data_IF_089491606118
#
_entry.id   IF_089491606118
#
_cell.length_a   1.000
_cell.length_b   1.000
_cell.length_c   1.000
_cell.angle_alpha   90.00
_cell.angle_beta   90.00
_cell.angle_gamma   90.00
#
_symmetry.space_group_name_H-M   'P 1'
#
loop_
_entity.id
_entity.type
_entity.pdbx_description
1 polymer ?
#
# COMPACT_ATOMS: atom_id res chain seq x y z
N UNK A 1 2.78 -17.98 21.70
CA UNK A 1 4.23 -18.19 21.51
C UNK A 1 4.73 -18.54 21.97
N UNK A 2 5.79 -19.71 22.09
CA UNK A 2 6.59 -20.03 23.10
C UNK A 2 7.64 -19.00 23.63
N UNK A 3 8.20 -18.75 24.73
CA UNK A 3 8.62 -17.61 25.75
C UNK A 3 10.27 -17.61 24.95
N UNK A 4 10.73 -19.11 24.24
CA UNK A 4 11.91 -18.98 24.13
C UNK A 4 12.27 -18.19 22.40
N UNK A 5 11.02 -18.22 21.61
CA UNK A 5 10.90 -16.90 19.96
C UNK A 5 11.20 -15.76 20.39
N UNK A 6 10.55 -15.29 21.56
CA UNK A 6 10.85 -13.67 22.01
C UNK A 6 12.53 -13.80 22.82
N UNK A 7 12.85 -14.83 23.71
CA UNK A 7 14.31 -14.34 24.21
C UNK A 7 15.06 -14.66 22.88
N UNK A 8 14.67 -15.64 21.75
CA UNK A 8 15.67 -15.25 20.42
C UNK A 8 15.51 -14.04 19.53
N UNK A 9 14.76 -13.34 19.17
CA UNK A 9 14.22 -11.70 19.10
C UNK A 9 15.10 -11.14 19.69
N UNK A 10 15.39 -11.11 21.44
CA UNK A 10 15.71 -10.36 22.24
C UNK A 10 17.23 -10.42 21.80
N UNK A 11 18.07 -11.64 21.72
CA UNK A 11 19.11 -11.98 21.66
C UNK A 11 19.52 -11.69 20.10
N UNK A 12 18.53 -11.61 19.13
CA UNK A 12 18.94 -11.21 17.83
C UNK A 12 18.98 -10.13 18.12
N UNK A 13 18.30 -8.59 18.45
CA UNK A 13 18.17 -7.25 18.74
C UNK A 13 19.81 -7.39 19.64
N UNK A 14 20.19 -7.82 20.03
CA UNK A 14 21.26 -7.40 20.90
C UNK A 14 22.76 -7.49 20.09
N UNK A 15 22.74 -8.62 19.09
CA UNK A 15 23.31 -8.71 18.43
C UNK A 15 23.63 -7.81 17.37
N UNK A 16 22.72 -7.12 16.74
CA UNK A 16 22.56 -5.95 15.81
C UNK A 16 22.86 -4.70 16.30
N UNK A 17 22.18 -4.81 17.90
CA UNK A 17 22.39 -3.12 18.45
C UNK A 17 24.44 -2.48 18.17
N UNK A 18 25.06 -4.33 18.94
CA UNK A 18 26.15 -4.12 18.80
C UNK A 18 27.23 -3.29 17.38
N UNK A 19 26.58 -4.10 16.38
CA UNK A 19 26.76 -3.89 14.65
C UNK A 19 26.69 -2.36 14.29
N UNK A 20 25.76 -1.53 14.80
CA UNK A 20 25.13 -0.18 14.39
C UNK A 20 25.63 0.33 15.47
N UNK A 21 26.47 0.33 16.21
CA UNK A 21 27.14 1.46 16.96
C UNK A 21 28.61 1.80 17.24
N UNK A 22 29.13 0.78 15.54
CA UNK A 22 29.99 1.17 14.71
C UNK A 22 30.05 2.06 13.61
N UNK A 23 28.86 2.87 13.60
CA UNK A 23 28.39 3.96 12.44
C UNK A 23 28.20 5.15 13.42
N UNK A 24 28.94 6.27 12.89
CA UNK A 24 29.22 7.42 14.13
C UNK A 24 27.82 8.87 13.93
N UNK A 25 27.62 9.00 14.65
CA UNK A 25 26.26 10.06 15.27
C UNK A 25 26.07 11.06 13.85
N UNK A 26 25.38 11.10 13.34
CA UNK A 26 24.40 11.83 12.23
C UNK A 26 23.76 12.63 13.10
N UNK A 27 23.77 14.05 12.84
CA UNK A 27 22.93 15.00 13.53
C UNK A 27 21.57 15.50 13.05
N UNK A 28 20.41 15.39 13.79
CA UNK A 28 19.15 15.53 13.94
C UNK A 28 18.79 17.23 13.62
N UNK A 29 18.11 17.19 12.68
CA UNK A 29 17.45 18.76 12.89
C UNK A 29 15.91 18.44 12.74
N UNK A 30 15.62 18.90 13.83
CA UNK A 30 13.80 18.71 14.56
C UNK A 30 13.13 19.36 13.76
N UNK A 31 11.93 19.22 13.60
CA UNK A 31 10.92 20.07 12.54
C UNK A 31 9.84 20.01 13.48
N UNK A 32 9.26 20.61 14.02
CA UNK A 32 7.97 20.24 14.99
C UNK A 32 7.00 21.08 14.08
N UNK A 33 5.72 20.06 13.79
CA UNK A 33 4.79 20.29 13.18
C UNK A 33 3.80 19.90 14.27
N UNK A 34 2.89 21.00 14.43
CA UNK A 34 1.77 21.36 15.81
C UNK A 34 0.17 20.53 14.71
N UNK A 35 -0.13 19.37 15.35
CA UNK A 35 -1.63 18.91 14.49
C UNK A 35 -2.69 19.47 16.19
N UNK A 36 -3.30 20.21 15.27
CA UNK A 36 -4.84 20.33 16.23
C UNK A 36 -5.73 19.31 15.52
N UNK A 37 -5.77 18.77 16.75
CA UNK A 37 -7.03 17.16 16.62
C UNK A 37 -8.60 18.32 16.52
N UNK A 38 -9.28 17.63 15.37
CA UNK A 38 -10.59 17.97 15.82
C UNK A 38 -11.19 16.62 15.21
N UNK A 39 -11.44 15.45 16.57
CA UNK A 39 -12.01 14.15 16.60
C UNK A 39 -13.55 14.59 16.08
N UNK A 40 -14.00 13.42 15.22
CA UNK A 40 -15.97 13.01 15.31
C UNK A 40 -15.54 11.50 14.15
N UNK A 41 -15.90 10.43 14.92
CA UNK A 41 -15.78 9.37 13.83
C UNK A 41 -17.49 8.94 14.22
N UNK A 42 -18.34 9.18 13.53
CA UNK A 42 -19.81 8.53 13.06
C UNK A 42 -19.66 7.30 12.55
N UNK A 43 -20.01 6.27 13.47
CA UNK A 43 -19.95 4.90 12.72
C UNK A 43 -21.02 4.51 11.89
N UNK A 44 -21.16 4.45 10.47
CA UNK A 44 -21.73 3.72 9.75
C UNK A 44 -21.58 3.04 8.66
N UNK A 45 -21.63 1.93 8.60
CA UNK A 45 -21.84 1.64 6.49
C UNK A 45 -21.38 -0.31 6.64
N UNK A 46 -21.90 -0.90 7.43
CA UNK A 46 -21.76 -2.62 7.18
C UNK A 46 -23.14 -3.01 7.27
N UNK A 47 -23.49 -3.29 6.31
CA UNK A 47 -25.26 -3.74 5.75
C UNK A 47 -24.76 -4.38 4.23
N UNK A 48 -24.01 -5.44 4.47
CA UNK A 48 -23.64 -6.84 3.63
C UNK A 48 -23.33 -7.59 3.98
N UNK A 49 -23.97 -8.49 4.41
CA UNK A 49 -23.18 -9.68 4.83
C UNK A 49 -23.85 -10.41 6.01
N UNK A 50 -25.17 -10.72 6.11
CA UNK A 50 -25.65 -11.44 7.37
C UNK A 50 -26.83 -12.53 6.73
N UNK A 51 -26.53 -13.94 6.05
CA UNK A 51 -27.05 -14.81 6.14
C UNK A 51 -26.48 -15.93 7.08
N UNK A 52 -26.74 -16.14 8.13
CA UNK A 52 -26.17 -17.12 9.06
C UNK A 52 -26.89 -18.77 8.06
N UNK A 53 -25.46 -19.72 8.16
CA UNK A 53 -26.18 -20.74 7.80
C UNK A 53 -26.96 -21.84 8.51
N UNK A 54 -27.85 -22.42 7.89
CA UNK A 54 -28.93 -23.01 9.13
C UNK A 54 -28.30 -24.36 9.83
N UNK A 55 -28.31 -24.39 10.61
CA UNK A 55 -28.02 -25.42 11.48
C UNK A 55 -28.20 -26.75 10.97
N UNK A 56 -27.49 -27.95 10.48
CA UNK A 56 -27.39 -29.55 10.23
C UNK A 56 -26.61 -29.17 11.29
N UNK A 57 -27.16 -30.09 12.30
CA UNK A 57 -27.09 -31.00 12.96
C UNK A 57 -26.88 -32.41 12.46
N UNK A 58 -25.33 -32.66 12.16
CA UNK A 58 -25.64 -34.50 11.44
C UNK A 58 -24.40 -35.09 12.46
N UNK A 59 -24.65 -35.81 13.36
CA UNK A 59 -23.47 -36.49 14.30
C UNK A 59 -21.88 -37.07 13.35
N UNK A 60 -21.16 -36.43 13.36
CA UNK A 60 -20.05 -36.60 13.66
C UNK A 60 -19.25 -37.56 14.32
N UNK A 61 -19.11 -38.92 13.74
CA UNK A 61 -18.16 -40.16 14.95
C UNK A 61 -17.04 -39.10 15.16
N UNK A 62 -17.46 -39.43 16.98
CA UNK A 62 -15.95 -39.01 17.55
C UNK A 62 -14.63 -39.87 17.51
N UNK A 63 -14.91 -41.26 16.84
CA UNK A 63 -13.82 -42.13 16.42
C UNK A 63 -12.95 -42.32 16.26
N UNK A 64 -12.29 -41.11 15.66
CA UNK A 64 -11.00 -41.02 15.43
C UNK A 64 -10.16 -39.80 16.41
N UNK A 65 -10.76 -40.93 17.97
CA UNK A 65 -9.59 -39.98 18.62
C UNK A 65 -8.14 -41.13 18.52
N UNK A 66 -7.25 -39.49 18.66
CA UNK A 66 -5.53 -39.94 19.25
C UNK A 66 -5.33 -41.34 18.45
N UNK A 67 -4.68 -40.91 17.14
CA UNK A 67 -3.52 -41.16 16.83
C UNK A 67 -2.41 -40.29 16.96
N UNK A 68 -2.22 -40.62 18.46
CA UNK A 68 -0.65 -39.88 18.89
C UNK A 68 0.36 -40.11 17.80
N UNK A 69 0.55 -38.84 16.63
CA UNK A 69 1.51 -38.48 16.04
C UNK A 69 2.69 -38.35 16.40
N UNK A 70 3.82 -39.42 15.79
CA UNK A 70 5.12 -39.29 16.32
C UNK A 70 5.49 -38.17 16.00
N UNK A 71 5.99 -37.32 17.40
CA UNK A 71 6.61 -36.45 16.99
C UNK A 71 8.25 -36.48 17.06
N UNK A 72 8.58 -35.36 16.56
CA UNK A 72 9.91 -35.56 15.81
C UNK A 72 10.84 -35.81 17.10
N UNK A 73 10.65 -35.96 18.22
CA UNK A 73 10.79 -35.68 19.47
C UNK A 73 11.58 -37.62 19.54
N UNK A 74 10.71 -38.13 18.98
CA UNK A 74 10.58 -39.84 18.95
C UNK A 74 11.34 -40.52 18.15
N UNK A 75 12.23 -39.84 16.69
CA UNK A 75 12.92 -40.73 16.15
C UNK A 75 14.70 -40.65 16.36
N UNK A 76 15.22 -41.59 16.38
CA UNK A 76 16.64 -41.58 16.61
C UNK A 76 17.06 -40.20 16.12
N UNK A 77 18.17 -39.90 16.96
CA UNK A 77 19.11 -39.09 16.36
C UNK A 77 20.25 -39.25 14.78
N UNK A 78 20.32 -40.62 14.22
CA UNK A 78 20.06 -40.72 13.32
C UNK A 78 19.44 -40.72 12.24
N UNK A 79 18.15 -40.65 12.61
CA UNK A 79 16.93 -40.34 11.37
C UNK A 79 17.16 -38.55 11.62
N UNK A 80 17.57 -38.35 12.65
CA UNK A 80 17.05 -36.56 12.61
C UNK A 80 18.27 -36.25 11.70
N UNK A 81 19.71 -36.44 11.83
CA UNK A 81 20.58 -36.18 11.21
C UNK A 81 20.46 -36.72 9.50
N UNK A 82 19.70 -37.74 9.38
CA UNK A 82 19.61 -38.09 8.14
C UNK A 82 18.44 -37.03 7.15
N UNK A 83 17.55 -36.93 7.96
CA UNK A 83 16.70 -35.94 7.42
C UNK A 83 17.13 -34.61 7.27
N UNK A 84 18.11 -33.92 8.73
CA UNK A 84 18.66 -32.92 8.22
C UNK A 84 19.46 -32.54 7.20
N UNK A 85 20.38 -33.54 6.81
CA UNK A 85 21.15 -33.74 5.59
C UNK A 85 20.57 -33.91 4.38
N UNK A 86 19.25 -33.63 4.37
CA UNK A 86 18.32 -33.81 2.75
C UNK A 86 17.63 -32.39 3.29
N UNK A 87 17.49 -31.75 4.15
CA UNK A 87 16.90 -30.28 4.10
C UNK A 87 17.92 -29.28 3.98
N UNK A 88 17.31 -28.28 3.36
CA UNK A 88 17.96 -26.94 3.26
C UNK A 88 18.58 -26.42 4.00
N UNK A 89 19.32 -25.35 4.56
CA UNK A 89 20.25 -24.54 5.54
C UNK A 89 18.87 -23.69 6.04
N UNK A 90 17.66 -23.23 5.68
CA UNK A 90 16.75 -22.16 6.10
C UNK A 90 15.89 -23.43 6.80
N UNK A 91 15.58 -24.60 6.09
CA UNK A 91 14.59 -25.42 7.05
C UNK A 91 15.32 -26.16 7.71
N UNK A 92 16.23 -26.58 7.79
CA UNK A 92 17.11 -27.06 9.25
C UNK A 92 17.31 -25.96 10.17
N UNK A 93 17.30 -24.64 9.90
CA UNK A 93 17.60 -23.66 11.13
C UNK A 93 15.99 -23.79 11.31
N UNK A 94 14.78 -23.47 10.20
CA UNK A 94 13.61 -23.77 11.00
C UNK A 94 13.19 -24.47 12.08
N UNK A 95 13.61 -26.06 11.47
CA UNK A 95 13.80 -27.42 12.09
C UNK A 95 14.29 -27.39 13.93
N UNK A 96 15.23 -26.69 13.92
CA UNK A 96 16.23 -26.22 15.11
C UNK A 96 15.38 -25.36 15.78
N UNK A 97 14.57 -24.56 15.39
CA UNK A 97 13.81 -23.32 16.03
C UNK A 97 12.44 -23.59 16.66
N UNK A 98 11.66 -24.95 15.94
CA UNK A 98 10.46 -25.51 16.71
C UNK A 98 10.89 -26.35 17.83
N UNK A 99 11.76 -27.20 17.75
CA UNK A 99 12.05 -28.04 18.67
C UNK A 99 12.92 -28.29 20.04
N UNK A 100 12.59 -28.16 21.19
CA UNK A 100 13.40 -27.75 22.04
C UNK A 100 14.66 -28.93 22.84
N UNK A 101 14.20 -30.08 22.05
CA UNK A 101 15.00 -31.40 22.16
C UNK A 101 15.84 -31.72 21.15
N UNK A 102 15.95 -30.94 19.96
CA UNK A 102 17.25 -31.29 19.33
C UNK A 102 18.23 -29.63 19.70
N UNK A 103 18.91 -30.24 20.40
CA UNK A 103 19.61 -29.43 20.63
C UNK A 103 20.91 -29.45 19.91
N UNK A 104 20.67 -29.17 18.55
CA UNK A 104 21.09 -28.95 17.61
C UNK A 104 22.20 -28.00 17.65
N UNK A 105 22.65 -27.17 19.00
CA UNK A 105 23.65 -26.46 19.67
C UNK A 105 24.83 -25.87 18.29
N UNK A 106 25.39 -27.03 17.85
CA UNK A 106 26.59 -27.11 17.03
C UNK A 106 26.18 -26.61 15.94
N UNK A 107 25.37 -26.69 15.20
CA UNK A 107 24.74 -26.19 13.52
C UNK A 107 24.38 -24.79 14.21
N UNK A 108 23.28 -24.74 15.32
CA UNK A 108 23.36 -23.10 15.57
C UNK A 108 24.61 -22.20 16.22
N UNK A 109 25.69 -22.32 16.40
CA UNK A 109 27.17 -22.15 16.47
C UNK A 109 27.37 -22.19 14.61
N UNK A 110 27.59 -23.30 14.17
CA UNK A 110 27.83 -22.98 12.56
C UNK A 110 26.86 -21.91 12.19
N UNK A 111 25.30 -21.98 12.12
CA UNK A 111 24.51 -21.14 11.18
C UNK A 111 24.86 -19.39 12.01
N UNK A 112 25.31 -19.40 13.20
CA UNK A 112 25.24 -17.94 13.29
C UNK A 112 26.65 -17.41 13.25
N UNK A 113 27.55 -17.71 12.41
CA UNK A 113 28.49 -17.26 12.08
C UNK A 113 28.83 -17.19 10.38
N UNK A 114 27.87 -17.50 9.70
CA UNK A 114 28.02 -17.52 8.46
C UNK A 114 26.86 -17.59 7.01
N UNK A 115 25.62 -17.57 7.72
CA UNK A 115 24.58 -17.20 6.59
C UNK A 115 24.78 -15.93 6.06
N UNK A 116 25.02 -16.07 4.62
CA UNK A 116 25.15 -14.99 3.74
C UNK A 116 23.51 -13.95 3.70
N UNK A 117 23.39 -13.09 3.51
CA UNK A 117 22.31 -12.33 3.36
C UNK A 117 21.29 -12.25 2.89
N UNK A 118 21.48 -13.58 1.55
CA UNK A 118 20.31 -14.16 1.01
C UNK A 118 19.46 -14.77 1.72
N UNK A 119 20.43 -16.00 2.40
CA UNK A 119 19.69 -16.80 3.23
C UNK A 119 19.28 -16.52 4.52
N UNK A 120 19.81 -15.54 4.91
CA UNK A 120 19.40 -14.57 6.27
C UNK A 120 17.67 -13.99 6.02
N UNK A 121 17.43 -13.35 4.91
CA UNK A 121 16.42 -12.65 4.58
C UNK A 121 15.25 -13.73 4.11
N UNK A 122 15.74 -14.69 3.45
CA UNK A 122 14.81 -16.07 3.14
C UNK A 122 14.25 -16.74 4.62
N UNK A 123 15.06 -16.63 5.77
CA UNK A 123 14.89 -17.98 6.77
C UNK A 123 14.06 -16.34 7.21
N UNK A 124 13.99 -15.33 7.87
CA UNK A 124 12.96 -14.03 7.97
C UNK A 124 11.82 -13.96 7.33
N UNK A 125 11.91 -13.96 6.58
CA UNK A 125 10.92 -14.08 5.55
C UNK A 125 9.93 -15.78 6.02
N UNK A 126 10.70 -16.74 6.45
CA UNK A 126 10.01 -17.72 6.38
C UNK A 126 9.51 -17.71 7.82
N UNK A 127 10.13 -16.68 8.89
CA UNK A 127 9.42 -16.91 10.51
C UNK A 127 8.43 -15.80 10.51
N UNK A 128 7.90 -14.80 9.47
CA UNK A 128 7.27 -14.04 9.24
C UNK A 128 5.79 -14.72 8.90
N UNK A 129 6.00 -16.11 8.13
CA UNK A 129 5.02 -16.32 7.81
C UNK A 129 4.29 -17.38 8.56
N UNK A 130 5.41 -17.67 9.31
CA UNK A 130 4.96 -18.69 10.86
C UNK A 130 4.28 -17.80 11.62
N UNK A 131 4.53 -16.78 12.01
CA UNK A 131 4.58 -15.75 12.95
C UNK A 131 3.59 -14.74 12.55
N UNK A 132 2.53 -14.66 13.01
CA UNK A 132 1.53 -13.53 12.79
C UNK A 132 1.76 -12.36 13.82
N UNK A 133 2.13 -12.27 15.23
CA UNK A 133 3.03 -11.31 15.39
C UNK A 133 4.10 -10.52 15.23
N UNK A 134 4.96 -10.71 13.95
CA UNK A 134 5.75 -10.36 13.45
C UNK A 134 5.77 -10.20 11.76
N UNK A 135 6.33 -9.22 11.15
CA UNK A 135 6.70 -8.61 10.02
C UNK A 135 8.02 -8.23 9.38
N UNK A 136 8.00 -8.70 8.78
CA UNK A 136 10.02 -8.27 8.03
C UNK A 136 9.79 -7.18 7.20
N UNK A 137 10.81 -6.08 7.90
CA UNK A 137 10.93 -5.29 7.10
C UNK A 137 12.35 -4.66 6.23
N UNK A 138 12.14 -4.62 5.37
CA UNK A 138 13.13 -4.57 4.60
C UNK A 138 14.21 -3.95 4.49
N UNK A 139 13.78 -2.65 4.88
CA UNK A 139 14.21 -1.31 5.05
C UNK A 139 15.15 -1.51 6.09
N UNK A 140 15.07 -2.29 7.58
CA UNK A 140 15.98 -2.60 8.89
C UNK A 140 16.35 -4.23 8.51
N UNK A 141 16.17 -4.51 7.91
CA UNK A 141 16.68 -6.18 7.11
C UNK A 141 16.28 -6.69 8.91
N UNK A 142 15.47 -6.64 9.49
CA UNK A 142 14.91 -7.50 10.73
C UNK A 142 12.93 -7.81 10.93
N UNK A 143 12.91 -9.07 11.44
CA UNK A 143 11.63 -9.32 11.89
C UNK A 143 11.37 -8.37 12.81
N UNK A 144 9.87 -7.08 13.04
CA UNK A 144 9.60 -6.10 14.24
C UNK A 144 8.37 -6.87 14.42
N UNK A 145 7.87 -6.41 15.69
CA UNK A 145 6.28 -6.79 16.02
C UNK A 145 5.67 -6.13 15.48
N UNK A 146 4.60 -6.83 14.67
CA UNK A 146 3.51 -6.31 14.48
C UNK A 146 2.14 -6.29 15.56
N UNK A 147 1.30 -5.43 15.91
CA UNK A 147 -0.03 -5.64 16.62
C UNK A 147 -0.80 -4.62 15.77
N UNK A 148 -2.04 -5.19 15.73
CA UNK A 148 -3.23 -4.00 14.93
C UNK A 148 -3.54 -2.93 15.73
N UNK A 149 -3.20 -3.24 17.24
CA UNK A 149 -3.77 -1.98 18.21
C UNK A 149 -2.92 -0.73 18.05
N UNK A 150 -1.66 -1.06 17.37
CA UNK A 150 -0.84 0.50 17.19
C UNK A 150 -0.94 1.38 16.05
N UNK A 151 -2.45 1.18 15.62
CA UNK A 151 -2.46 1.93 14.13
C UNK A 151 -3.54 3.21 14.19
N UNK A 152 -3.31 3.78 15.56
CA UNK A 152 -4.34 5.21 15.65
C UNK A 152 -3.18 6.51 15.33
N UNK A 153 -2.02 6.15 15.73
CA UNK A 153 -1.51 7.72 15.94
C UNK A 153 -0.79 8.33 14.16
N UNK A 154 -0.86 7.18 13.24
CA UNK A 154 -0.27 8.00 11.86
C UNK A 154 -1.19 7.20 10.73
N UNK A 155 -1.69 7.69 10.33
CA UNK A 155 -2.45 7.09 8.86
C UNK A 155 -0.92 6.93 7.99
N UNK A 156 -1.20 5.85 7.92
CA UNK A 156 -0.33 4.67 7.09
C UNK A 156 1.26 4.53 7.05
N UNK A 157 1.27 5.10 8.42
CA UNK A 157 2.41 4.36 8.65
C UNK A 157 2.30 3.32 10.36
N UNK A 158 1.97 2.24 9.23
CA UNK A 158 1.51 0.81 10.28
C UNK A 158 2.98 0.06 10.97
N UNK A 159 4.30 0.71 10.66
CA UNK A 159 5.50 0.62 11.04
C UNK A 159 6.08 1.51 11.04
N UNK A 160 7.05 1.27 12.63
CA UNK A 160 8.40 2.56 13.18
C UNK A 160 9.77 2.08 12.28
N UNK A 161 9.87 2.33 10.80
CA UNK A 161 10.91 2.25 10.44
C UNK A 161 10.95 3.68 9.98
N UNK A 162 11.58 4.37 10.42
CA UNK A 162 12.15 5.66 10.17
C UNK A 162 12.01 5.57 8.12
N UNK A 163 11.31 6.55 7.30
CA UNK A 163 10.61 6.05 6.17
C UNK A 163 12.56 6.72 5.79
N UNK A 164 12.73 5.13 4.98
CA UNK A 164 13.37 5.87 4.08
C UNK A 164 12.95 6.15 2.74
N UNK A 165 13.05 6.95 2.15
CA UNK A 165 12.72 7.83 1.04
C UNK A 165 12.71 7.08 -0.22
N UNK A 166 13.63 6.00 -0.67
CA UNK A 166 13.81 5.37 -1.18
C UNK A 166 13.01 4.07 -1.66
N UNK A 167 11.98 4.28 0.12
CA UNK A 167 10.93 2.47 -0.06
C UNK A 167 9.93 3.51 -0.03
N UNK A 168 9.28 4.30 -0.07
CA UNK A 168 7.73 4.98 -0.23
C UNK A 168 7.66 5.70 -1.37
N UNK A 169 6.15 5.18 -1.97
CA UNK A 169 5.95 5.56 -2.14
C UNK A 169 5.22 7.17 -2.29
N UNK A 170 6.01 7.94 -3.15
CA UNK A 170 5.55 9.56 -3.12
C UNK A 170 4.72 9.24 -4.62
N UNK A 171 3.26 9.74 -4.57
CA UNK A 171 2.55 9.71 -6.01
C UNK A 171 3.14 11.37 -6.50
N UNK A 172 3.26 11.66 -7.57
CA UNK A 172 3.76 13.26 -8.11
C UNK A 172 2.91 14.25 -7.69
N UNK A 173 1.55 14.24 -7.29
CA UNK A 173 0.48 15.39 -7.13
C UNK A 173 -0.03 15.43 -6.10
N UNK A 174 0.79 14.13 -5.02
CA UNK A 174 0.30 14.56 -3.11
C UNK A 174 1.31 14.22 -2.31
N UNK A 175 1.56 15.40 -1.93
CA UNK A 175 2.64 15.51 -0.78
C UNK A 175 1.95 14.96 0.46
N UNK A 176 0.80 14.93 0.76
CA UNK A 176 0.24 14.43 1.66
C UNK A 176 -0.14 12.69 2.06
N UNK A 177 0.17 12.08 0.90
CA UNK A 177 0.23 10.44 0.86
C UNK A 177 1.11 10.01 0.16
N UNK A 178 1.77 9.00 1.04
CA UNK A 178 3.10 8.12 1.01
C UNK A 178 2.45 7.21 1.43
N UNK A 179 2.82 5.73 0.85
CA UNK A 179 2.75 4.60 1.29
C UNK A 179 4.18 3.93 1.19
N UNK A 180 4.65 3.86 2.50
CA UNK A 180 5.84 3.12 2.62
C UNK A 180 5.60 1.11 2.36
N UNK A 181 6.41 0.56 1.97
CA UNK A 181 7.21 -0.70 1.33
C UNK A 181 6.48 -1.77 2.74
N UNK A 182 7.06 -1.54 3.71
CA UNK A 182 6.44 -2.21 4.87
C UNK A 182 5.31 -2.09 4.93
N UNK A 183 4.29 -0.87 5.07
CA UNK A 183 2.91 -0.65 5.21
C UNK A 183 2.27 -1.38 4.00
N UNK A 184 2.45 -1.19 2.71
CA UNK A 184 1.94 -2.29 1.50
C UNK A 184 2.45 -3.86 1.66
N UNK A 185 3.11 -4.26 2.25
CA UNK A 185 3.95 -5.46 2.26
C UNK A 185 2.68 -6.09 3.69
N UNK A 186 1.94 -5.28 4.58
CA UNK A 186 1.34 -5.84 5.56
C UNK A 186 -0.44 -5.89 5.07
N UNK A 187 -0.41 -4.68 3.87
CA UNK A 187 -2.20 -5.50 3.38
C UNK A 187 -1.71 -6.51 2.16
N UNK A 188 -0.65 -6.69 1.68
CA UNK A 188 -0.31 -7.91 1.00
C UNK A 188 -0.54 -9.06 2.01
N UNK A 189 0.43 -9.72 3.20
CA UNK A 189 0.66 -10.54 3.87
C UNK A 189 -1.02 -10.70 4.57
N UNK A 190 -1.80 -9.61 5.22
CA UNK A 190 -3.39 -9.71 5.32
C UNK A 190 -3.70 -10.83 4.12
N UNK A 191 -4.01 -10.36 2.98
CA UNK A 191 -4.51 -10.88 2.21
C UNK A 191 -3.93 -12.50 1.50
N UNK A 192 -2.82 -12.65 1.73
CA UNK A 192 -2.06 -13.76 1.10
C UNK A 192 -1.98 -14.91 2.28
N UNK A 193 -1.34 -14.31 3.79
CA UNK A 193 -1.13 -15.49 4.81
C UNK A 193 -2.09 -15.03 5.84
N UNK A 194 -3.39 -14.02 5.95
CA UNK A 194 -4.70 -14.08 6.42
C UNK A 194 -5.00 -12.90 7.29
N UNK A 195 -5.59 -12.31 8.22
CA UNK A 195 -5.75 -11.28 9.13
C UNK A 195 -4.66 -11.27 10.36
N UNK A 196 -4.89 -12.24 10.59
CA UNK A 196 -3.55 -12.30 11.77
C UNK A 196 -2.26 -11.41 11.41
N UNK A 197 -1.91 -11.32 9.72
CA UNK A 197 -0.55 -11.08 9.77
C UNK A 197 -0.71 -9.85 8.82
N UNK A 198 -1.15 -9.22 8.75
CA UNK A 198 -1.26 -7.72 8.78
C UNK A 198 -2.97 -7.03 8.60
N UNK A 199 -2.62 -5.96 7.95
CA UNK A 199 -3.86 -5.23 7.98
C UNK A 199 -4.75 -5.44 6.51
N UNK A 200 -6.11 -5.24 6.59
CA UNK A 200 -6.88 -5.20 5.19
C UNK A 200 -6.57 -4.12 4.85
N UNK A 201 -6.43 -4.04 3.11
CA UNK A 201 -6.29 -2.77 2.50
C UNK A 201 -6.87 -1.73 2.29
N UNK A 202 -8.17 -1.91 2.56
CA UNK A 202 -8.94 -0.84 3.02
C UNK A 202 -8.73 0.48 4.67
N UNK A 203 -7.49 -0.27 5.26
CA UNK A 203 -6.97 0.56 6.15
C UNK A 203 -6.03 1.43 5.58
N UNK A 204 -5.25 0.95 4.22
CA UNK A 204 -4.57 2.22 3.54
C UNK A 204 -5.72 2.92 2.99
N UNK A 205 -7.12 2.97 2.64
CA UNK A 205 -7.68 3.84 2.33
C UNK A 205 -7.97 5.31 3.37
N UNK A 206 -7.87 6.47 2.04
CA UNK A 206 -7.71 7.64 2.76
C UNK A 206 -8.33 8.89 2.20
N UNK A 207 -9.18 9.89 2.68
CA UNK A 207 -9.83 10.56 1.89
C UNK A 207 -9.59 12.19 2.42
N UNK A 208 -8.87 12.92 1.80
CA UNK A 208 -8.69 14.42 2.11
C UNK A 208 -9.18 15.58 1.32
N UNK A 209 -9.40 16.60 1.70
CA UNK A 209 -10.05 18.12 1.23
C UNK A 209 -8.51 19.05 1.39
N UNK A 210 -7.94 19.09 -0.08
CA UNK A 210 -6.96 19.50 -0.11
C UNK A 210 -7.14 21.28 -0.31
N UNK A 211 -7.18 22.27 0.54
CA UNK A 211 -7.39 23.27 0.16
C UNK A 211 -6.58 24.33 -0.43
N UNK A 212 -6.50 24.29 -1.72
CA UNK A 212 -5.27 25.12 -2.18
C UNK A 212 -5.46 26.65 -1.41
N UNK A 213 -4.05 26.91 -0.76
CA UNK A 213 -3.73 28.20 -0.41
C UNK A 213 -4.01 29.84 -1.20
N UNK A 214 -3.92 29.21 -2.90
CA UNK A 214 -3.57 30.36 -3.32
C UNK A 214 -5.25 30.39 -4.10
N UNK A 215 -6.05 29.44 -4.28
CA UNK A 215 -7.08 29.75 -5.19
C UNK A 215 -8.13 29.58 -3.97
N UNK A 216 -9.46 30.53 -3.26
CA UNK A 216 -10.34 30.08 -2.57
C UNK A 216 -11.66 29.58 -3.32
N UNK A 217 -11.23 29.80 -4.66
CA UNK A 217 -12.44 29.36 -5.87
C UNK A 217 -12.60 28.31 -6.04
N UNK A 218 -11.30 27.54 -6.49
CA UNK A 218 -11.13 25.88 -6.56
C UNK A 218 -10.96 25.22 -5.71
N UNK A 219 -11.82 24.39 -5.20
CA UNK A 219 -11.04 23.01 -4.44
C UNK A 219 -10.95 21.64 -5.08
N UNK A 220 -10.07 21.51 -4.46
CA UNK A 220 -9.36 20.06 -4.79
C UNK A 220 -9.90 18.41 -3.77
N UNK A 221 -10.34 17.76 -4.27
CA UNK A 221 -10.80 16.90 -3.39
C UNK A 221 -9.38 15.97 -4.41
N UNK A 222 -8.77 14.74 -2.90
CA UNK A 222 -8.23 13.26 -3.58
C UNK A 222 -8.21 12.59 -2.47
N UNK A 223 -8.69 11.41 -2.71
CA UNK A 223 -8.96 10.21 -2.08
C UNK A 223 -8.35 8.94 -2.86
N UNK A 224 -8.11 7.93 -1.93
CA UNK A 224 -7.19 7.06 -1.97
C UNK A 224 -8.08 5.58 -1.50
N UNK A 225 -7.55 4.74 -2.60
CA UNK A 225 -8.99 3.92 -2.23
C UNK A 225 -7.38 2.21 -2.56
N UNK A 226 -7.42 1.48 -1.91
CA UNK A 226 -6.58 0.12 -1.76
C UNK A 226 -7.12 -0.86 -1.89
N UNK A 227 -7.09 -1.77 -2.84
CA UNK A 227 -7.51 -3.52 -2.89
C UNK A 227 -6.54 -4.40 -3.45
N UNK A 228 -6.24 -5.68 -2.47
CA UNK A 228 -5.91 -6.63 -3.00
C UNK A 228 -6.00 -7.11 -4.30
N UNK A 229 -5.83 -7.43 -5.69
CA UNK A 229 -6.62 -8.04 -6.56
C UNK A 229 -6.13 -8.93 -6.59
N UNK A 230 -6.46 -10.32 -6.67
CA UNK A 230 -6.42 -11.48 -7.34
C UNK A 230 -5.80 -11.53 -8.81
N UNK A 231 -4.86 -12.00 -9.29
CA UNK A 231 -4.42 -12.18 -10.33
C UNK A 231 -5.38 -13.10 -11.42
N UNK A 232 -5.91 -13.06 -12.33
CA UNK A 232 -6.38 -14.41 -12.98
C UNK A 232 -5.60 -15.44 -12.83
N UNK A 233 -6.14 -16.31 -12.59
CA UNK A 233 -5.38 -17.88 -12.89
C UNK A 233 -3.87 -17.63 -11.62
N UNK A 234 -2.79 -18.30 -12.12
CA UNK A 234 -1.84 -18.44 -11.09
C UNK A 234 -0.98 -17.40 -10.69
N UNK A 235 -1.70 -16.02 -11.12
CA UNK A 235 -1.02 -14.44 -10.93
C UNK A 235 -1.34 -14.79 -9.16
N UNK A 236 -0.20 -14.35 -9.02
CA UNK A 236 -0.31 -14.28 -7.70
C UNK A 236 -1.25 -12.74 -7.01
N UNK A 237 -1.28 -12.47 -5.45
CA UNK A 237 -1.93 -11.31 -5.59
C UNK A 237 -1.28 -9.86 -5.24
N UNK A 238 -1.93 -9.12 -5.78
CA UNK A 238 -1.25 -7.72 -6.27
C UNK A 238 -1.79 -6.33 -5.25
N UNK A 239 -1.49 -5.36 -5.31
CA UNK A 239 -2.11 -4.45 -4.45
C UNK A 239 -2.45 -3.38 -5.79
N UNK A 240 -3.23 -2.88 -5.77
CA UNK A 240 -4.10 -2.12 -6.47
C UNK A 240 -4.29 -0.81 -5.51
N UNK A 241 -3.69 0.49 -5.78
CA UNK A 241 -3.49 1.93 -5.55
C UNK A 241 -5.04 2.33 -6.36
N UNK A 242 -5.94 2.78 -5.82
CA UNK A 242 -6.92 4.26 -7.20
C UNK A 242 -7.09 5.36 -6.56
N UNK A 243 -6.23 6.46 -7.01
CA UNK A 243 -6.47 7.55 -6.63
C UNK A 243 -7.52 8.39 -7.10
N UNK A 244 -8.57 9.25 -6.36
CA UNK A 244 -9.33 9.76 -7.40
C UNK A 244 -9.01 11.54 -6.68
N UNK A 245 -9.14 12.24 -7.74
CA UNK A 245 -8.74 13.77 -7.92
C UNK A 245 -9.75 14.62 -8.53
N UNK A 246 -10.54 14.96 -7.56
CA UNK A 246 -11.54 16.22 -8.06
C UNK A 246 -10.73 17.68 -8.46
N UNK A 247 -11.62 18.38 -8.72
CA UNK A 247 -11.37 19.73 -9.16
C UNK A 247 -12.95 20.46 -8.79
N UNK A 248 -13.01 21.35 -7.76
CA UNK A 248 -14.35 21.67 -7.92
C UNK A 248 -14.32 23.46 -8.27
N UNK A 249 -15.02 23.90 -8.98
CA UNK A 249 -15.50 25.45 -8.94
C UNK A 249 -16.31 25.64 -8.07
N UNK A 250 -16.51 26.51 -6.91
CA UNK A 250 -17.46 26.90 -5.59
C UNK A 250 -18.23 28.23 -6.07
N UNK A 251 -18.01 29.13 -7.21
CA UNK A 251 -18.73 30.06 -7.54
C UNK A 251 -19.74 30.44 -8.96
N UNK A 252 -20.59 30.73 -8.78
CA UNK A 252 -21.90 30.43 -9.90
C UNK A 252 -21.35 30.77 -11.30
N UNK A 253 -20.97 32.19 -11.24
CA UNK A 253 -20.52 32.87 -12.67
C UNK A 253 -19.07 32.77 -13.43
N UNK A 254 -18.19 32.27 -12.77
CA UNK A 254 -17.05 31.78 -13.56
C UNK A 254 -16.29 30.62 -13.08
N UNK A 255 -17.34 29.35 -13.52
CA UNK A 255 -16.53 27.80 -13.01
C UNK A 255 -15.62 27.71 -14.54
N UNK A 256 -15.98 27.71 -15.34
CA UNK A 256 -14.83 27.45 -16.63
C UNK A 256 -13.55 28.15 -17.05
N UNK A 257 -13.58 29.05 -16.64
CA UNK A 257 -12.60 30.33 -16.63
C UNK A 257 -11.56 30.09 -15.69
N UNK A 258 -12.26 30.21 -14.13
CA UNK A 258 -10.99 29.37 -13.21
C UNK A 258 -10.72 27.62 -13.57
N UNK A 259 -11.13 26.70 -13.79
CA UNK A 259 -10.59 25.38 -14.14
C UNK A 259 -9.84 25.70 -15.57
N UNK A 260 -10.31 26.84 -16.72
CA UNK A 260 -9.26 26.70 -17.33
C UNK A 260 -7.90 27.35 -17.07
N UNK A 261 -7.53 28.38 -16.33
CA UNK A 261 -6.66 29.07 -16.23
C UNK A 261 -5.91 28.30 -15.22
N UNK A 262 -6.30 27.56 -14.35
CA UNK A 262 -5.94 26.58 -13.31
C UNK A 262 -5.19 25.72 -14.26
N UNK A 263 -5.76 24.80 -15.32
CA UNK A 263 -5.19 23.93 -16.38
C UNK A 263 -4.20 24.03 -17.05
N UNK A 264 -4.30 25.71 -17.56
CA UNK A 264 -2.99 26.63 -18.53
C UNK A 264 -2.08 26.54 -17.81
N UNK A 265 -1.80 26.86 -16.39
CA UNK A 265 -0.75 27.10 -16.11
C UNK A 265 -0.10 25.69 -15.02
N UNK A 266 -0.83 24.30 -14.92
CA UNK A 266 -0.65 23.05 -14.02
C UNK A 266 -1.10 21.84 -15.31
N UNK A 267 -0.21 21.17 -15.53
CA UNK A 267 -0.59 19.87 -16.22
C UNK A 267 -1.02 18.56 -15.52
N UNK A 268 -1.55 17.78 -15.55
CA UNK A 268 -2.17 17.16 -14.65
C UNK A 268 -0.88 15.49 -14.63
N UNK A 269 -0.57 15.58 -13.59
CA UNK A 269 0.90 14.41 -13.66
C UNK A 269 -0.44 12.94 -13.34
N UNK A 270 -0.56 11.97 -14.03
CA UNK A 270 -0.86 10.25 -14.17
C UNK A 270 -0.05 10.02 -12.88
N UNK A 271 0.86 10.01 -13.24
CA UNK A 271 2.07 9.17 -12.72
C UNK A 271 3.50 9.85 -12.99
N UNK A 272 4.81 9.17 -12.64
CA UNK A 272 6.41 10.41 -12.54
C UNK A 272 6.51 9.75 -13.94
N UNK A 273 5.54 9.31 -14.96
CA UNK A 273 5.92 9.06 -16.12
C UNK A 273 5.09 9.46 -17.15
N UNK A 274 3.88 10.17 -17.24
CA UNK A 274 2.77 10.25 -17.84
C UNK A 274 1.98 11.61 -17.16
N UNK A 275 2.09 12.98 -17.84
CA UNK A 275 1.64 13.75 -17.71
C UNK A 275 1.09 14.21 -19.06
N UNK A 276 -0.46 14.72 -18.45
CA UNK A 276 -1.40 15.00 -19.63
C UNK A 276 -1.72 17.01 -19.51
N UNK A 277 -1.26 17.50 -20.71
CA UNK A 277 -1.81 18.62 -20.75
C UNK A 277 -3.32 18.70 -21.51
N UNK A 278 -3.43 20.17 -20.75
CA UNK A 278 -5.76 19.89 -20.65
C UNK A 278 -5.66 21.44 -21.54
N UNK A 279 -4.74 22.12 -22.14
CA UNK A 279 -4.26 23.13 -22.70
C UNK A 279 -4.93 23.21 -23.96
N UNK A 280 -5.46 24.05 -24.89
CA UNK A 280 -5.51 24.47 -26.16
C UNK A 280 -4.61 23.92 -27.03
N UNK A 281 -4.99 23.23 -28.31
CA UNK A 281 -4.51 23.21 -29.69
C UNK A 281 -5.16 23.75 -30.43
N UNK A 282 -4.51 24.97 -31.34
CA UNK A 282 -4.81 25.93 -32.74
C UNK A 282 -5.41 24.43 -33.75
N UNK A 283 -4.20 23.86 -33.96
CA UNK A 283 -4.45 22.79 -34.57
C UNK A 283 -4.69 21.17 -35.21
N UNK A 284 -6.60 21.55 -35.29
CA UNK A 284 -6.64 20.88 -35.87
C UNK A 284 -7.70 19.28 -35.46
N UNK A 285 -7.31 18.67 -34.04
CA UNK A 285 -7.61 17.41 -33.10
C UNK A 285 -9.03 17.83 -32.71
N UNK A 286 -9.80 16.94 -32.57
CA UNK A 286 -10.93 16.73 -32.30
C UNK A 286 -10.73 17.42 -30.54
N UNK A 287 -11.74 18.81 -30.78
CA UNK A 287 -11.99 19.61 -29.49
C UNK A 287 -13.43 19.42 -28.56
N UNK A 288 -12.95 19.38 -27.46
CA UNK A 288 -13.48 19.35 -26.30
C UNK A 288 -13.90 20.78 -26.19
N UNK A 289 -15.79 21.08 -26.18
CA UNK A 289 -15.64 22.27 -25.60
C UNK A 289 -16.05 22.23 -24.10
N UNK A 290 -15.19 22.31 -23.13
CA UNK A 290 -15.50 22.39 -21.51
C UNK A 290 -17.06 23.51 -21.37
N UNK A 291 -17.61 23.54 -20.85
CA UNK A 291 -18.57 24.06 -21.06
C UNK A 291 -19.92 23.67 -21.60
N UNK A 292 -20.24 23.14 -22.64
CA UNK A 292 -21.44 22.16 -22.89
C UNK A 292 -21.24 20.99 -23.01
N UNK A 293 -20.47 20.51 -23.06
CA UNK A 293 -20.21 18.47 -23.03
C UNK A 293 -19.98 18.13 -22.53
N UNK A 294 -19.68 17.08 -21.51
CA UNK A 294 -19.47 16.04 -20.64
C UNK A 294 -18.49 15.37 -21.40
N UNK A 295 -17.28 14.94 -21.10
CA UNK A 295 -16.06 14.54 -21.92
C UNK A 295 -15.62 12.91 -20.88
N UNK A 296 -14.72 11.85 -21.52
CA UNK A 296 -14.58 10.99 -20.96
C UNK A 296 -13.63 11.06 -22.10
N UNK A 297 -11.98 10.85 -20.80
CA UNK A 297 -10.96 9.97 -21.59
C UNK A 297 -10.25 9.41 -21.30
N UNK A 298 -9.72 8.13 -21.57
CA UNK A 298 -9.25 7.22 -20.97
C UNK A 298 -7.92 7.05 -20.91
N UNK A 299 -6.57 6.62 -20.70
CA UNK A 299 -5.10 5.74 -21.22
C UNK A 299 -4.26 5.34 -20.02
N UNK A 300 -3.50 4.90 -20.71
CA UNK A 300 -2.06 4.06 -19.37
C UNK A 300 -1.24 4.58 -20.02
N UNK A 301 -0.46 4.48 -18.68
CA UNK A 301 1.58 4.57 -18.72
C UNK A 301 1.88 2.84 -19.13
N UNK A 302 2.89 2.67 -19.93
CA UNK A 302 3.12 1.38 -20.11
C UNK A 302 4.57 0.94 -19.11
N UNK A 303 4.73 2.03 -18.69
CA UNK A 303 6.05 1.89 -17.93
C UNK A 303 5.70 1.36 -16.33
N UNK A 304 4.91 1.82 -15.69
CA UNK A 304 4.02 2.18 -14.46
C UNK A 304 3.27 1.23 -14.33
N UNK A 305 2.54 0.77 -15.39
CA UNK A 305 1.49 0.01 -15.56
C UNK A 305 -0.17 0.86 -14.72
N UNK A 306 0.04 2.13 -15.21
CA UNK A 306 -0.68 3.08 -14.37
C UNK A 306 -2.11 3.34 -15.49
N UNK A 307 -3.12 2.90 -14.74
CA UNK A 307 -4.10 3.28 -15.91
C UNK A 307 -4.82 4.63 -15.60
N UNK A 308 -5.60 5.08 -16.16
CA UNK A 308 -6.20 6.83 -15.90
C UNK A 308 -7.35 6.93 -16.76
N UNK A 309 -8.50 7.46 -16.15
CA UNK A 309 -9.23 7.82 -16.65
C UNK A 309 -9.80 9.85 -16.54
N UNK A 310 -9.64 10.55 -17.02
CA UNK A 310 -9.81 12.11 -16.58
C UNK A 310 -12.17 12.31 -17.53
N UNK A 311 -12.72 12.94 -16.24
CA UNK A 311 -13.46 13.00 -16.86
C UNK A 311 -14.17 14.85 -16.20
N UNK A 312 -14.89 14.92 -17.62
CA UNK A 312 -15.06 16.67 -17.52
C UNK A 312 -16.20 16.88 -17.81
N UNK A 313 -17.08 17.42 -16.84
CA UNK A 313 -18.43 17.34 -16.66
C UNK A 313 -19.23 18.52 -16.09
N UNK A 314 -20.86 18.55 -15.63
CA UNK A 314 -21.70 19.53 -15.00
C UNK A 314 -21.64 17.94 -13.76
N UNK A 315 -20.59 18.49 -12.75
CA UNK A 315 -20.40 16.91 -11.56
C UNK A 315 -22.15 17.31 -10.95
N UNK A 316 -22.73 16.84 -10.39
CA UNK A 316 -24.02 16.44 -9.62
C UNK A 316 -22.93 16.46 -8.35
N UNK A 317 -22.66 17.27 -6.95
CA UNK A 317 -22.19 17.52 -5.97
C UNK A 317 -22.78 16.16 -5.34
N UNK A 318 -21.94 14.78 -5.32
CA UNK A 318 -22.13 13.71 -4.56
C UNK A 318 -21.85 12.61 -4.64
N UNK A 319 -21.62 12.16 -6.24
CA UNK A 319 -21.68 11.03 -6.74
C UNK A 319 -20.39 9.82 -6.38
N UNK A 320 -19.49 9.85 -6.35
CA UNK A 320 -17.68 10.10 -7.18
C UNK A 320 -16.71 10.16 -5.58
N UNK A 321 -16.56 11.03 -4.93
CA UNK A 321 -15.72 10.82 -3.84
C UNK A 321 -15.92 10.32 -2.66
N UNK A 322 -16.11 9.08 -2.39
CA UNK A 322 -15.71 8.49 -0.94
C UNK A 322 -16.25 8.52 0.39
N UNK A 323 -16.90 9.57 0.60
CA UNK A 323 -17.63 10.27 1.49
C UNK A 323 -18.92 11.00 1.29
N UNK A 324 -19.67 10.56 1.77
CA UNK A 324 -20.90 11.59 1.96
C UNK A 324 -20.57 12.87 2.49
N UNK A 325 -20.03 13.79 1.47
CA UNK A 325 -20.58 15.20 1.33
C UNK A 325 -21.42 15.79 2.35
N UNK A 326 -21.22 15.34 3.39
CA UNK A 326 -22.78 16.44 4.13
C UNK A 326 -22.48 17.92 4.03
N UNK A 327 -22.04 18.50 3.23
CA UNK A 327 -21.84 19.69 2.26
C UNK A 327 -23.01 19.44 1.51
N UNK A 328 -24.41 19.59 1.70
CA UNK A 328 -25.43 19.39 0.96
C UNK A 328 -25.28 20.98 0.95
N UNK A 329 -24.65 20.99 -0.35
CA UNK A 329 -24.93 22.65 -1.89
C UNK A 329 -26.60 22.87 -1.38
N UNK A 330 -26.86 23.79 -0.46
CA UNK A 330 -28.21 23.30 0.00
C UNK A 330 -29.52 23.75 -1.31
N UNK A 331 -28.90 24.21 -2.50
CA UNK A 331 -29.65 24.97 -3.65
C UNK A 331 -29.01 24.29 -5.16
N UNK A 332 -28.95 23.23 -5.19
CA UNK A 332 -29.45 22.41 -6.73
C UNK A 332 -27.92 22.80 -7.55
N UNK A 333 -27.33 23.57 -7.22
CA UNK A 333 -25.99 24.01 -8.64
C UNK A 333 -25.11 22.83 -9.15
N UNK A 334 -25.01 23.25 -10.35
CA UNK A 334 -24.62 22.26 -11.39
C UNK A 334 -22.98 23.14 -11.36
N UNK A 335 -21.76 22.55 -11.03
CA UNK A 335 -20.25 22.78 -11.07
C UNK A 335 -19.95 22.33 -11.86
N UNK A 336 -18.90 23.07 -12.44
CA UNK A 336 -18.22 22.21 -13.80
C UNK A 336 -17.20 21.54 -12.24
N UNK A 337 -17.06 20.04 -12.88
CA UNK A 337 -15.89 19.32 -12.02
C UNK A 337 -14.69 18.49 -13.12
N UNK A 338 -13.61 18.95 -13.03
CA UNK A 338 -12.71 17.74 -13.17
C UNK A 338 -12.45 16.42 -13.09
N UNK A 339 -12.73 15.53 -13.26
CA UNK A 339 -12.28 14.32 -12.09
C UNK A 339 -11.16 13.65 -12.83
N UNK A 340 -10.37 13.28 -12.35
CA UNK A 340 -9.14 12.17 -12.91
C UNK A 340 -8.91 10.75 -12.11
N UNK A 341 -8.90 10.02 -12.16
CA UNK A 341 -8.89 8.71 -11.43
C UNK A 341 -7.61 7.91 -12.40
N UNK A 342 -6.91 7.63 -10.90
CA UNK A 342 -5.54 7.19 -11.75
C UNK A 342 -5.59 5.78 -10.80
N UNK A 343 -5.48 4.73 -11.71
CA UNK A 343 -5.18 2.95 -10.99
C UNK A 343 -3.69 2.17 -10.81
N UNK A 344 -3.26 2.16 -10.14
CA UNK A 344 -1.46 2.04 -10.08
C UNK A 344 -1.70 0.12 -9.60
N UNK A 345 -1.05 -0.08 -10.34
CA UNK A 345 -0.72 -1.72 -9.78
C UNK A 345 0.76 -1.81 -9.15
N UNK A 346 0.79 -1.62 -8.07
CA UNK A 346 1.54 -1.66 -7.09
C UNK A 346 2.64 -3.43 -6.96
N UNK A 347 1.94 -4.50 -7.66
CA UNK A 347 2.55 -5.30 -7.31
C UNK A 347 2.02 -6.27 -6.21
N UNK A 348 3.49 -7.22 -5.66
CA UNK A 348 3.09 -7.98 -5.10
C UNK A 348 3.60 -7.50 -3.63
N UNK A 349 4.40 -6.04 -3.99
CA UNK A 349 4.89 -5.50 -2.81
C UNK A 349 5.67 -6.44 -1.03
N UNK A 350 6.21 -7.63 -1.82
CA UNK A 350 7.21 -8.43 -1.21
C UNK A 350 8.41 -7.83 -0.65
N UNK A 351 9.28 -7.18 -1.99
CA UNK A 351 10.79 -7.38 -2.01
C UNK A 351 10.50 -5.78 -2.65
N UNK A 352 11.50 -4.68 -1.53
CA UNK A 352 11.77 -3.60 -2.66
C UNK A 352 12.31 -3.86 -4.19
N UNK A 353 13.05 -5.17 -4.69
CA UNK A 353 13.12 -5.55 -5.98
C UNK A 353 12.01 -5.78 -7.22
N UNK A 354 10.46 -6.10 -6.38
CA UNK A 354 9.51 -5.89 -7.07
C UNK A 354 9.69 -5.50 -8.95
N UNK A 355 9.53 -5.36 -9.44
CA UNK A 355 9.32 -4.58 -10.68
C UNK A 355 8.65 -3.57 -10.90
N UNK A 356 7.47 -3.94 -10.83
CA UNK A 356 5.98 -2.96 -10.11
C UNK A 356 6.50 -1.75 -8.99
N UNK A 357 7.03 -1.96 -8.00
CA UNK A 357 7.53 -1.53 -7.11
C UNK A 357 8.26 -0.20 -7.51
N UNK A 358 9.08 -1.45 -7.92
CA UNK A 358 10.29 -0.33 -8.77
C UNK A 358 10.16 1.16 -9.65
N UNK A 359 9.39 0.24 -10.67
CA UNK A 359 8.44 0.89 -12.09
C UNK A 359 7.87 2.00 -11.32
N UNK A 360 7.34 2.15 -10.14
CA UNK A 360 6.96 3.55 -9.19
C UNK A 360 7.77 4.51 -8.67
N UNK A 361 8.97 4.03 -8.08
CA UNK A 361 10.15 5.00 -7.62
C UNK A 361 11.11 5.42 -8.80
N UNK A 362 11.54 5.05 -9.56
CA UNK A 362 12.07 5.19 -10.25
C UNK A 362 11.90 6.38 -10.94
N UNK A 363 12.86 7.67 -10.95
CA UNK A 363 13.15 8.42 -11.56
C UNK A 363 13.70 8.41 -12.91
N UNK A 364 14.36 7.33 -13.75
CA UNK A 364 15.01 6.95 -15.04
C UNK A 364 14.64 7.33 -16.01
N UNK A 365 13.20 7.94 -16.42
CA UNK A 365 13.04 8.21 -17.67
C UNK A 365 13.77 9.73 -18.05
N UNK A 366 14.01 9.37 -19.12
CA UNK A 366 14.57 10.47 -20.03
C UNK A 366 13.05 11.11 -20.17
N UNK A 367 13.15 11.90 -20.12
CA UNK A 367 11.57 12.89 -20.35
C UNK A 367 11.34 12.65 -21.91
N UNK A 368 11.53 11.90 -23.01
CA UNK A 368 11.33 12.31 -24.31
C UNK A 368 9.55 10.97 -24.45
N UNK A 369 9.69 9.92 -23.69
CA UNK A 369 8.27 9.03 -23.76
C UNK A 369 7.14 9.97 -23.48
N UNK A 370 7.12 10.99 -24.69
CA UNK A 370 5.51 11.46 -24.11
C UNK A 370 4.76 10.06 -24.45
N UNK A 371 3.60 10.33 -23.35
CA UNK A 371 2.88 9.27 -23.61
C UNK A 371 1.79 9.60 -24.51
N UNK A 372 1.14 8.71 -25.49
CA UNK A 372 0.46 8.99 -26.31
C UNK A 372 -0.94 9.24 -26.18
N UNK A 373 -1.15 10.25 -25.69
CA UNK A 373 -2.12 10.93 -25.05
C UNK A 373 -2.37 12.48 -24.37
N UNK A 374 -2.26 13.01 -25.75
CA UNK A 374 -2.17 14.62 -26.01
C UNK A 374 -3.84 14.87 -25.93
N UNK A 375 -4.59 15.29 -24.51
CA UNK A 375 -6.14 15.58 -24.74
C UNK A 375 -6.17 17.19 -24.74
N UNK A 376 -6.62 17.33 -25.63
CA UNK A 376 -6.66 18.61 -26.21
C UNK A 376 -8.25 19.05 -26.21
N UNK A 377 -8.68 19.99 -25.20
CA UNK A 377 -9.75 20.64 -24.72
C UNK A 377 -10.12 22.32 -25.15
N UNK A 378 -10.94 22.63 -25.67
CA UNK A 378 -11.58 23.64 -25.84
C UNK A 378 -12.24 24.30 -24.90
N UNK A 379 -12.21 25.70 -24.22
CA UNK A 379 -12.67 25.52 -23.51
C UNK A 379 -13.91 26.82 -24.12
N UNK A 380 -15.18 26.79 -23.67
CA UNK A 380 -15.87 27.75 -23.65
C UNK A 380 -16.30 29.16 -22.52
N UNK A 381 -16.47 30.55 -23.13
CA UNK A 381 -16.48 31.15 -22.09
C UNK A 381 -17.80 31.69 -22.13
N UNK A 382 -18.59 31.58 -22.53
CA UNK A 382 -19.77 31.93 -22.74
C UNK A 382 -20.68 31.20 -21.28
#
# INVERSE_FOLDING_TARGET
MPRRLQALVSRFRASQHESMQALGPATARSRDFNNATLTSWSTTTLAAFSDPPSKHSSGVDKRFEQQSHATLQSLSEELLLTITSHLDIVDTVCLSLTSRGLDLSDLRRSFSSRLDAATKEELLLRIERDSPALSYCHVRRRLLPFAQTHLERRLLHFHDCEASPQHEIVLPYSECYRLPLCTARLAINHAVLGPQHGIPASALSHAHAISHPDDYQLRRYESWTCKVARGGGPSPEQLMLRCVRSWVSIRESHHVALLRRHFHDNKIAMCRHCEVDLALDENGCRRVIIGTESFLTTGSCARCETDWEIRIGLGVSGEDVGRPVAHRWLDGYFSWTVIVKTCHRLGRCQDPSDPMWRAMLSDDAPVSARAFGLIKTQWNDQ
#
